data_IF_108003757450
#
_entry.id   IF_108003757450
#
_cell.length_a   1.000
_cell.length_b   1.000
_cell.length_c   1.000
_cell.angle_alpha   90.00
_cell.angle_beta   90.00
_cell.angle_gamma   90.00
#
_symmetry.space_group_name_H-M   'P 1'
#
loop_
_entity.id
_entity.type
_entity.pdbx_description
1 polymer ?
#
# COMPACT_ATOMS: atom_id res chain seq x y z
N UNK A 1 7.55 14.45 -14.09
CA UNK A 1 6.29 14.77 -12.86
C UNK A 1 6.56 15.67 -11.59
N UNK A 2 5.93 15.80 -10.74
CA UNK A 2 6.04 16.75 -9.77
C UNK A 2 6.16 16.07 -8.22
N UNK A 3 6.43 16.41 -7.00
CA UNK A 3 5.99 16.04 -5.89
C UNK A 3 5.86 17.07 -4.83
N UNK A 4 5.52 17.59 -3.82
CA UNK A 4 5.53 18.39 -2.96
C UNK A 4 4.49 17.90 -2.05
N UNK A 5 4.97 18.11 -0.87
CA UNK A 5 3.89 18.25 0.27
C UNK A 5 3.50 19.64 1.03
N UNK A 6 2.13 19.40 1.33
CA UNK A 6 1.75 20.44 1.58
C UNK A 6 1.69 20.57 3.48
N UNK A 7 2.01 21.82 4.19
CA UNK A 7 1.79 21.49 5.18
C UNK A 7 0.94 22.00 6.61
N UNK A 8 -0.67 22.19 6.18
CA UNK A 8 -1.35 22.95 6.65
C UNK A 8 -1.34 23.69 8.16
N UNK A 9 -1.40 25.00 8.48
CA UNK A 9 -1.68 25.16 9.57
C UNK A 9 0.01 24.76 10.14
N UNK A 10 1.10 24.99 10.05
CA UNK A 10 2.43 24.90 10.72
C UNK A 10 2.94 26.18 10.18
N UNK A 11 3.67 26.08 11.56
CA UNK A 11 5.06 27.47 11.80
C UNK A 11 5.63 27.00 10.42
N UNK A 12 6.69 28.44 10.38
CA UNK A 12 7.44 28.13 8.97
C UNK A 12 8.69 27.36 9.05
N UNK A 13 9.40 27.35 10.45
CA UNK A 13 10.11 26.49 11.95
C UNK A 13 9.57 24.84 10.91
N UNK A 14 8.43 24.81 11.58
CA UNK A 14 8.20 23.24 10.94
C UNK A 14 8.56 23.07 9.45
N UNK A 15 7.86 23.74 8.82
CA UNK A 15 8.09 23.76 7.13
C UNK A 15 9.58 23.73 7.49
N UNK A 16 10.38 23.91 7.78
CA UNK A 16 11.97 24.02 7.42
C UNK A 16 12.12 22.98 8.02
N UNK A 17 12.13 22.36 8.98
CA UNK A 17 12.42 20.90 9.31
C UNK A 17 11.94 20.21 8.68
N UNK A 18 11.18 19.99 8.26
CA UNK A 18 10.08 19.00 7.25
C UNK A 18 10.70 18.96 5.61
N UNK A 19 11.42 20.15 5.50
CA UNK A 19 12.31 20.21 4.46
C UNK A 19 13.59 19.99 4.48
N UNK A 20 14.24 19.61 5.66
CA UNK A 20 15.51 19.16 6.02
C UNK A 20 15.40 18.03 6.09
N UNK A 21 14.45 17.49 6.89
CA UNK A 21 14.52 15.59 7.36
C UNK A 21 12.73 15.55 6.85
N UNK A 22 12.58 15.40 5.88
CA UNK A 22 10.95 14.98 5.71
C UNK A 22 10.39 13.53 6.10
N UNK A 23 9.44 13.79 6.59
CA UNK A 23 8.91 12.19 7.43
C UNK A 23 8.29 11.75 6.43
N UNK A 24 8.10 11.97 5.12
CA UNK A 24 7.65 11.30 4.17
C UNK A 24 8.76 11.11 2.85
N UNK A 25 8.74 9.69 2.50
CA UNK A 25 9.92 9.26 1.27
C UNK A 25 8.69 9.04 0.23
N UNK A 26 9.21 9.94 -1.03
CA UNK A 26 8.84 9.34 -2.18
C UNK A 26 9.36 7.86 -2.68
N UNK A 27 8.79 6.71 -3.11
CA UNK A 27 9.13 5.90 -3.30
C UNK A 27 8.78 5.55 -5.16
N UNK A 28 8.18 5.64 -5.66
CA UNK A 28 7.72 5.96 -6.70
C UNK A 28 7.42 7.23 -7.37
N UNK A 29 7.55 7.48 -8.48
CA UNK A 29 6.30 8.50 -9.51
C UNK A 29 6.94 8.39 -10.61
N UNK A 30 6.33 7.55 -11.09
CA UNK A 30 6.35 7.45 -12.21
C UNK A 30 5.00 6.46 -13.56
N UNK A 31 5.20 6.51 -14.42
CA UNK A 31 4.18 5.75 -15.23
C UNK A 31 3.31 4.43 -14.88
N UNK A 32 4.11 3.61 -13.86
CA UNK A 32 3.78 2.18 -13.78
C UNK A 32 2.78 2.79 -12.06
N UNK A 33 3.69 3.21 -10.99
CA UNK A 33 3.23 3.72 -9.70
C UNK A 33 3.19 5.20 -9.28
N UNK A 34 2.66 5.43 -8.41
CA UNK A 34 2.86 6.92 -7.60
C UNK A 34 2.55 6.02 -6.09
N UNK A 35 3.79 5.79 -5.13
CA UNK A 35 4.04 5.49 -3.58
C UNK A 35 4.73 6.47 -2.89
N UNK A 36 4.51 6.36 -1.65
CA UNK A 36 5.36 7.18 -0.62
C UNK A 36 5.02 6.18 0.59
N UNK A 37 6.54 6.74 1.38
CA UNK A 37 6.59 6.14 2.42
C UNK A 37 6.28 6.92 3.54
N UNK A 38 5.63 6.88 4.96
CA UNK A 38 5.51 7.47 5.80
C UNK A 38 6.38 6.80 6.97
N UNK A 39 7.34 6.88 7.49
CA UNK A 39 8.77 5.66 7.99
C UNK A 39 7.98 5.76 9.47
N UNK A 40 7.83 7.27 10.29
CA UNK A 40 7.04 7.06 11.37
C UNK A 40 5.94 6.62 11.93
N UNK A 41 5.12 6.46 11.18
CA UNK A 41 3.74 5.61 10.78
C UNK A 41 3.55 4.10 10.54
N UNK A 42 4.83 3.24 10.06
CA UNK A 42 5.16 2.13 9.28
C UNK A 42 4.29 1.66 8.11
N UNK A 43 4.22 3.27 7.41
CA UNK A 43 2.90 3.24 6.15
C UNK A 43 3.50 3.45 4.77
N UNK A 44 2.88 2.30 3.97
CA UNK A 44 3.04 2.59 2.44
C UNK A 44 2.19 2.76 2.11
N UNK A 45 1.76 3.97 0.94
CA UNK A 45 0.45 4.31 0.01
C UNK A 45 1.28 4.38 -0.96
N UNK A 46 0.62 3.32 -2.43
CA UNK A 46 0.43 3.59 -3.40
C UNK A 46 -0.96 3.16 -4.24
N UNK A 47 -0.31 3.90 -5.57
CA UNK A 47 -1.42 3.95 -6.54
C UNK A 47 -0.99 3.10 -7.14
N UNK A 48 -1.02 1.99 -7.85
CA UNK A 48 -0.40 1.07 -9.13
C UNK A 48 -1.15 1.48 -10.38
N UNK A 49 -0.96 2.06 -11.45
CA UNK A 49 -1.90 2.46 -12.62
C UNK A 49 -1.94 0.95 -13.64
N UNK A 50 -1.01 -0.05 -13.20
CA UNK A 50 -0.84 -0.85 -14.06
C UNK A 50 -0.23 -2.20 -13.37
N UNK A 51 -0.23 -2.98 -13.50
CA UNK A 51 -0.16 -4.57 -13.38
C UNK A 51 1.71 -4.32 -12.91
N UNK A 52 2.17 -4.90 -11.75
CA UNK A 52 3.80 -5.15 -11.52
C UNK A 52 4.30 -6.18 -12.62
N UNK A 53 5.34 -5.72 -13.47
CA UNK A 53 5.88 -6.83 -14.61
C UNK A 53 6.57 -7.89 -13.30
N UNK A 54 5.74 -9.41 -14.16
CA UNK A 54 6.24 -10.74 -13.09
C UNK A 54 8.48 -10.24 -12.79
N UNK A 55 8.93 -9.89 -13.67
CA UNK A 55 10.39 -9.97 -13.66
C UNK A 55 10.58 -8.61 -13.04
N UNK A 56 9.85 -7.79 -12.45
CA UNK A 56 10.16 -6.48 -12.19
C UNK A 56 10.98 -6.26 -10.47
N UNK A 57 11.91 -6.47 -9.60
CA UNK A 57 11.83 -6.00 -8.29
C UNK A 57 11.07 -5.61 -7.81
N UNK A 58 10.21 -6.07 -6.41
CA UNK A 58 9.00 -5.50 -6.21
C UNK A 58 9.07 -3.80 -6.22
N UNK A 59 8.55 -2.90 -6.34
CA UNK A 59 8.53 -1.97 -5.48
C UNK A 59 8.37 -1.59 -3.99
N UNK A 60 9.31 -1.05 -3.45
CA UNK A 60 8.83 -1.00 -1.86
C UNK A 60 7.96 -2.17 -0.89
N UNK A 61 8.90 -3.25 -1.55
CA UNK A 61 8.22 -4.90 -0.78
C UNK A 61 6.61 -5.39 -1.53
N UNK A 62 6.23 -4.50 -2.54
CA UNK A 62 4.91 -4.87 -3.17
C UNK A 62 5.04 -5.61 -4.56
N UNK A 63 4.30 -5.94 -4.66
CA UNK A 63 3.80 -6.77 -6.13
C UNK A 63 2.42 -6.93 -6.53
N UNK A 64 1.70 -6.04 -7.68
CA UNK A 64 0.60 -6.45 -7.72
C UNK A 64 -0.41 -6.69 -8.90
N UNK A 65 -0.99 -7.35 -9.17
CA UNK A 65 -1.82 -8.36 -10.52
C UNK A 65 -2.50 -6.94 -11.37
N UNK A 66 -3.01 -5.84 -10.75
CA UNK A 66 -3.45 -4.87 -11.99
C UNK A 66 -3.51 -3.68 -11.26
N UNK A 67 -4.07 -2.44 -11.62
CA UNK A 67 -3.99 -1.46 -10.92
C UNK A 67 -5.22 -1.36 -9.80
N UNK A 68 -4.89 -0.52 -9.11
CA UNK A 68 -5.06 -0.59 -7.90
C UNK A 68 -4.64 0.48 -7.01
N UNK A 69 -5.47 1.09 -5.38
CA UNK A 69 -4.96 1.94 -4.77
C UNK A 69 -4.95 0.74 -3.58
N UNK A 70 -3.55 1.09 -2.50
CA UNK A 70 -2.97 0.64 -1.83
C UNK A 70 -2.81 0.94 -0.29
N UNK A 71 -2.68 0.37 0.71
CA UNK A 71 -2.33 1.18 1.63
C UNK A 71 -2.04 -0.03 2.65
N UNK A 72 -0.46 -0.04 3.15
CA UNK A 72 0.01 -1.47 3.84
C UNK A 72 0.57 -0.47 4.70
N UNK A 73 -0.30 -0.83 6.24
CA UNK A 73 0.73 -0.33 7.86
C UNK A 73 1.36 -1.57 8.37
N UNK A 74 2.34 -1.48 8.92
CA UNK A 74 2.72 -2.59 10.00
C UNK A 74 3.11 -1.74 11.33
N UNK A 75 2.71 -1.61 11.84
CA UNK A 75 2.64 -1.52 13.34
C UNK A 75 2.30 -2.43 14.80
N UNK A 76 3.15 -2.16 15.94
CA UNK A 76 3.00 -2.92 16.66
C UNK A 76 2.66 -4.50 16.70
N UNK A 77 3.14 -5.28 15.65
CA UNK A 77 3.27 -6.63 15.51
C UNK A 77 2.22 -6.68 14.53
N UNK A 78 1.29 -6.00 13.84
CA UNK A 78 0.39 -6.14 13.00
C UNK A 78 0.50 -5.53 11.74
N UNK A 79 0.07 -6.14 10.65
CA UNK A 79 -0.18 -5.29 9.36
C UNK A 79 -1.38 -5.61 8.92
N UNK A 80 -2.05 -4.23 8.65
CA UNK A 80 -2.95 -3.91 7.78
C UNK A 80 -3.03 -3.68 6.82
N UNK A 81 -3.69 -4.16 5.90
CA UNK A 81 -3.50 -4.28 4.21
C UNK A 81 -5.24 -3.76 4.01
N UNK A 82 -5.20 -2.37 3.19
CA UNK A 82 -6.08 -1.62 2.47
C UNK A 82 -6.41 -1.94 1.07
N UNK A 83 -6.70 -2.28 0.64
CA UNK A 83 -7.16 -1.88 -1.57
C UNK A 83 -8.45 -1.94 -1.71
N UNK A 84 -8.01 -1.18 -2.84
CA UNK A 84 -9.21 -0.74 -3.66
C UNK A 84 -9.10 -0.75 -4.79
N UNK A 85 -9.92 -1.06 -6.04
CA UNK A 85 -9.67 -0.90 -7.58
C UNK A 85 -10.86 0.64 -7.74
N UNK A 86 -10.13 1.53 -8.03
CA UNK A 86 -11.13 2.72 -8.49
C UNK A 86 -11.15 2.36 -10.03
N UNK A 87 -10.21 2.03 -11.17
CA UNK A 87 -11.18 1.46 -12.20
C UNK A 87 -12.56 1.11 -12.29
N UNK A 88 -12.65 -0.28 -11.07
CA UNK A 88 -13.81 -1.07 -11.28
C UNK A 88 -14.12 -2.04 -12.25
N UNK A 89 -13.00 -2.50 -12.58
CA UNK A 89 -12.67 -2.97 -14.33
C UNK A 89 -12.32 -4.53 -13.13
N UNK A 90 -11.83 -4.49 -12.52
CA UNK A 90 -11.73 -6.15 -11.94
C UNK A 90 -12.76 -6.24 -11.01
N UNK A 91 -12.52 -7.70 -11.28
CA UNK A 91 -13.71 -8.31 -9.94
C UNK A 91 -12.72 -9.27 -9.09
N UNK A 92 -11.57 -9.46 -9.25
CA UNK A 92 -10.59 -9.72 -7.84
C UNK A 92 -9.09 -8.93 -8.10
N UNK A 93 -8.48 -8.80 -7.12
CA UNK A 93 -7.22 -8.10 -6.87
C UNK A 93 -6.45 -9.44 -6.65
N UNK A 94 -5.05 -9.53 -6.63
CA UNK A 94 -4.10 -9.89 -5.92
C UNK A 94 -2.66 -9.09 -5.71
N UNK A 95 -2.23 -9.17 -3.99
CA UNK A 95 -1.05 -8.37 -4.01
C UNK A 95 -0.08 -8.88 -3.37
N UNK A 96 1.05 -9.17 -3.72
CA UNK A 96 2.11 -9.78 -2.94
C UNK A 96 3.30 -9.00 -2.04
N UNK A 97 3.31 -9.15 -0.73
CA UNK A 97 4.20 -8.24 0.12
C UNK A 97 5.50 -9.20 0.28
N UNK A 98 6.24 -8.46 0.18
CA UNK A 98 7.56 -9.27 0.54
C UNK A 98 8.14 -8.53 1.60
N UNK A 99 8.95 -9.62 2.80
CA UNK A 99 9.37 -9.51 4.19
C UNK A 99 8.32 -9.41 5.19
N UNK A 100 6.75 -9.36 5.11
CA UNK A 100 6.05 -9.44 5.97
C UNK A 100 6.18 -10.93 6.43
N UNK A 101 5.94 -10.96 8.06
CA UNK A 101 6.17 -12.40 8.28
C UNK A 101 4.11 -12.31 9.05
N UNK A 102 3.73 -11.28 9.58
CA UNK A 102 2.61 -11.72 9.82
C UNK A 102 1.83 -12.32 8.72
N UNK A 103 0.80 -13.41 9.11
CA UNK A 103 -0.10 -14.10 8.33
C UNK A 103 -1.47 -14.71 8.33
N UNK A 104 -1.66 -14.76 10.21
CA UNK A 104 -2.52 -14.75 10.51
C UNK A 104 -3.91 -13.91 10.65
N UNK A 105 -4.76 -14.08 10.50
CA UNK A 105 -5.94 -13.35 10.25
C UNK A 105 -6.53 -12.94 11.09
N UNK A 106 -6.61 -11.52 11.47
CA UNK A 106 -6.61 -11.42 12.89
C UNK A 106 -8.51 -10.72 12.66
N UNK A 107 -8.93 -10.01 11.83
CA UNK A 107 -9.78 -9.36 11.12
C UNK A 107 -9.71 -8.95 9.58
N UNK A 108 -10.75 -8.97 9.24
CA UNK A 108 -10.92 -8.59 7.05
C UNK A 108 -12.46 -8.65 6.97
N UNK A 109 -12.49 -7.66 6.09
CA UNK A 109 -13.62 -7.73 5.35
C UNK A 109 -14.22 -8.68 4.85
N UNK A 110 -15.05 -8.98 4.73
CA UNK A 110 -15.74 -10.20 3.44
C UNK A 110 -15.15 -10.20 2.17
N UNK A 111 -14.87 -11.63 1.83
CA UNK A 111 -13.99 -11.48 0.41
C UNK A 111 -12.52 -10.88 0.44
N UNK A 112 -12.14 -10.90 1.32
CA UNK A 112 -10.52 -10.63 1.38
C UNK A 112 -9.67 -11.96 2.61
N UNK A 113 -8.67 -12.59 1.56
CA UNK A 113 -8.49 -14.00 2.04
C UNK A 113 -6.96 -13.28 1.44
N UNK A 114 -6.13 -14.54 2.76
CA UNK A 114 -4.91 -15.36 2.82
C UNK A 114 -4.26 -16.23 1.82
N UNK A 115 -4.21 -16.21 0.66
CA UNK A 115 -3.52 -17.30 -0.23
C UNK A 115 -1.66 -17.75 -0.32
N UNK A 116 -1.34 -17.39 0.55
CA UNK A 116 0.29 -17.80 0.36
C UNK A 116 1.04 -16.84 1.54
N UNK A 117 1.75 -17.40 2.28
CA UNK A 117 2.60 -17.02 3.25
C UNK A 117 3.90 -16.59 3.33
N UNK A 118 4.57 -17.36 2.43
CA UNK A 118 6.01 -17.18 1.38
C UNK A 118 6.26 -17.29 0.23
N UNK A 119 6.11 -16.11 -0.47
CA UNK A 119 5.62 -14.78 0.57
C UNK A 119 4.50 -14.59 0.41
N UNK A 120 4.08 -13.29 1.39
CA UNK A 120 2.56 -13.51 1.62
C UNK A 120 1.50 -12.55 0.61
N UNK A 121 0.74 -13.48 0.12
CA UNK A 121 -0.14 -12.99 -0.67
C UNK A 121 -1.32 -13.34 -0.40
N UNK A 122 -2.04 -11.68 -0.85
CA UNK A 122 -3.44 -11.59 -0.42
C UNK A 122 -4.44 -11.74 -1.81
N UNK A 123 -5.23 -11.78 -1.32
CA UNK A 123 -6.77 -11.93 -2.65
C UNK A 123 -7.96 -11.29 -2.01
N UNK A 124 -8.44 -10.24 -3.24
CA UNK A 124 -9.63 -9.53 -2.51
C UNK A 124 -10.52 -9.79 -3.38
N UNK A 125 -11.38 -10.61 -3.27
CA UNK A 125 -13.04 -10.27 -4.14
C UNK A 125 -13.33 -8.90 -4.51
N UNK A 126 -13.55 -8.30 -5.54
CA UNK A 126 -13.97 -7.00 -6.16
C UNK A 126 -15.35 -7.19 -6.44
N UNK A 127 -16.60 -5.96 -6.07
CA UNK A 127 -17.70 -6.14 -6.67
C UNK A 127 -17.82 -4.70 -7.52
N UNK A 128 -16.61 -4.63 -8.30
CA UNK A 128 -16.99 -3.36 -8.78
C UNK A 128 -17.60 -1.97 -8.39
N UNK A 129 -17.93 -1.68 -7.37
CA UNK A 129 -18.22 -0.57 -6.84
C UNK A 129 -16.98 0.46 -5.89
N UNK A 130 -15.46 0.14 -6.19
CA UNK A 130 -14.35 0.87 -6.04
C UNK A 130 -14.25 1.73 -4.48
N UNK A 131 -15.00 0.45 -3.59
CA UNK A 131 -14.95 0.63 -2.04
C UNK A 131 -13.70 -0.04 -1.40
N UNK A 132 -13.24 -0.18 -0.53
CA UNK A 132 -12.14 -0.46 -0.29
C UNK A 132 -12.24 -1.62 0.86
N UNK A 133 -11.14 -2.64 0.46
CA UNK A 133 -11.12 -3.75 1.45
C UNK A 133 -10.25 -4.16 2.54
N UNK A 134 -10.32 -4.63 3.65
CA UNK A 134 -9.24 -4.54 4.94
C UNK A 134 -9.12 -5.90 5.09
N UNK A 135 -8.03 -6.11 5.75
CA UNK A 135 -7.41 -7.16 6.33
C UNK A 135 -6.25 -7.01 6.87
N UNK A 136 -6.39 -7.57 8.40
CA UNK A 136 -5.48 -7.13 9.58
C UNK A 136 -4.86 -8.57 9.64
N UNK A 137 -3.55 -8.68 9.54
CA UNK A 137 -2.75 -9.81 10.28
C UNK A 137 -1.96 -9.94 11.45
N UNK A 138 -1.69 -10.86 11.96
CA UNK A 138 -0.99 -10.75 13.42
C UNK A 138 0.10 -11.90 12.99
N UNK A 139 1.07 -11.99 14.16
CA UNK A 139 1.85 -13.35 14.59
C UNK A 139 0.93 -14.38 13.87
#
# INVERSE_FOLDING_TARGET
GYAYIVLPNVAHSVTFTESDAPSVEVLANNAQAQAIRVAGQGLVLANFFQATPADATPAYGVTVGGPCSLAVRTDAGRTTVALSDPSRTQTTARVVLAGVAESTVVEGDDGVRVVGTSPLTLEFDLDGHGHAKRIVLGA
#
